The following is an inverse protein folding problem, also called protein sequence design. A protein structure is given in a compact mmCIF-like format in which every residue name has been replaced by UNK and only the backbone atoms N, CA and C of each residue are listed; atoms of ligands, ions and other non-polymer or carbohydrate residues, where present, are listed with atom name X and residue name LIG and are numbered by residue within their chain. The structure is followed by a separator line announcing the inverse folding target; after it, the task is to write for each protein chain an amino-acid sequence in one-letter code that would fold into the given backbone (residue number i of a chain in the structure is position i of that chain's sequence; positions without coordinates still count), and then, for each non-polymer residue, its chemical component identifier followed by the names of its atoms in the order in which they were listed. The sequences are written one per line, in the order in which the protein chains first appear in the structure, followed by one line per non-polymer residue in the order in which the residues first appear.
data_IF_749943749101
#
_entry.id   IF_749943749101
#
_cell.length_a   1.000
_cell.length_b   1.000
_cell.length_c   1.000
_cell.angle_alpha   90.00
_cell.angle_beta   90.00
_cell.angle_gamma   90.00
#
_symmetry.space_group_name_H-M   'P 1'
#
loop_
_entity.id
_entity.type
_entity.pdbx_description
1 polymer ?
#
# COMPACT_ATOMS: atom_id res chain seq x y z
N UNK A 1 -19.65 26.52 8.47
CA UNK A 1 -19.07 25.41 8.70
C UNK A 1 -17.95 25.24 9.47
N UNK A 2 -17.62 25.12 10.70
CA UNK A 2 -17.12 25.20 11.74
C UNK A 2 -15.96 24.43 11.71
N UNK A 3 -15.09 26.22 11.37
CA UNK A 3 -13.67 25.72 11.04
C UNK A 3 -12.84 24.94 12.24
N UNK A 4 -12.51 24.33 12.57
CA UNK A 4 -11.62 23.44 13.84
C UNK A 4 -10.27 24.10 13.25
N UNK A 5 -9.82 23.84 14.40
CA UNK A 5 -8.08 24.16 14.42
C UNK A 5 -7.37 23.44 13.52
N UNK A 6 -7.79 22.50 13.17
CA UNK A 6 -6.96 21.58 12.57
C UNK A 6 -7.34 21.16 11.14
N UNK A 7 -7.98 22.21 10.53
CA UNK A 7 -8.61 22.69 9.04
C UNK A 7 -8.12 24.09 9.19
N UNK A 8 -7.30 24.27 9.55
CA UNK A 8 -6.95 25.74 9.67
C UNK A 8 -5.66 25.93 8.51
N UNK A 9 -5.79 26.48 7.28
CA UNK A 9 -4.63 26.22 6.10
C UNK A 9 -3.47 26.48 6.85
N UNK A 10 -2.70 27.00 7.68
CA UNK A 10 -1.63 26.81 8.39
C UNK A 10 -0.98 25.66 9.18
N UNK A 11 -2.11 24.88 9.45
CA UNK A 11 -2.01 23.37 10.28
C UNK A 11 -1.75 22.53 8.92
N UNK A 12 -2.71 22.52 7.77
CA UNK A 12 -3.00 21.38 6.62
C UNK A 12 -1.86 21.94 5.78
N UNK A 13 -1.21 22.97 5.45
CA UNK A 13 -0.56 23.28 4.84
C UNK A 13 0.79 23.44 5.07
N UNK A 14 1.04 23.85 6.37
CA UNK A 14 2.53 23.58 6.87
C UNK A 14 2.48 22.61 8.50
N UNK A 15 1.99 22.74 8.80
CA UNK A 15 2.71 21.69 10.36
C UNK A 15 2.33 20.36 9.63
N UNK A 16 1.28 19.77 9.19
CA UNK A 16 0.79 18.05 8.87
C UNK A 16 2.72 17.47 8.07
N UNK A 17 2.77 18.67 6.86
CA UNK A 17 4.06 18.28 5.75
C UNK A 17 5.60 18.70 6.41
N UNK A 18 5.44 19.76 7.88
CA UNK A 18 6.95 19.33 8.46
C UNK A 18 6.74 18.30 9.66
N UNK A 19 6.03 18.11 10.13
CA UNK A 19 5.72 16.94 11.36
C UNK A 19 6.12 15.62 10.34
N UNK A 20 5.50 15.05 9.26
CA UNK A 20 5.59 14.37 8.61
C UNK A 20 7.19 14.26 8.04
N UNK A 21 7.68 15.17 7.20
CA UNK A 21 9.38 14.96 7.12
C UNK A 21 10.06 14.62 8.03
N UNK A 22 9.70 15.80 9.13
CA UNK A 22 10.72 15.57 10.41
C UNK A 22 11.16 14.24 10.98
N UNK A 23 9.16 13.75 11.29
CA UNK A 23 9.15 12.25 11.83
C UNK A 23 9.61 11.23 10.64
N UNK A 24 9.73 11.46 9.90
CA UNK A 24 10.82 10.16 8.79
C UNK A 24 12.08 10.57 8.47
N UNK A 25 12.22 11.52 8.32
CA UNK A 25 13.77 11.50 8.25
C UNK A 25 14.21 11.17 9.71
N UNK A 26 13.90 11.76 11.02
CA UNK A 26 14.28 11.43 12.15
C UNK A 26 14.36 9.66 12.20
N UNK A 27 13.16 9.25 12.03
CA UNK A 27 13.22 7.66 11.76
C UNK A 27 14.31 6.44 11.13
N UNK A 28 14.57 7.73 9.97
CA UNK A 28 15.29 6.91 8.78
C UNK A 28 16.94 7.07 9.42
N UNK A 29 17.40 8.11 10.31
CA UNK A 29 18.89 8.24 10.84
C UNK A 29 18.63 7.56 12.07
N UNK A 30 18.02 7.25 12.81
CA UNK A 30 17.65 6.66 14.25
C UNK A 30 18.12 5.16 13.78
N UNK A 31 17.41 4.95 12.22
CA UNK A 31 17.01 3.20 11.83
C UNK A 31 18.77 3.14 11.36
N UNK A 32 19.16 3.77 10.59
CA UNK A 32 20.13 3.65 10.23
C UNK A 32 21.74 3.86 10.67
N UNK A 33 21.86 4.84 12.41
CA UNK A 33 22.50 5.08 12.98
C UNK A 33 23.73 5.46 11.96
N UNK A 34 23.67 6.49 10.79
CA UNK A 34 24.09 7.02 10.45
C UNK A 34 25.29 7.97 11.20
N UNK A 35 24.64 9.03 11.79
CA UNK A 35 25.47 9.99 12.74
C UNK A 35 26.21 9.55 14.03
N UNK A 36 25.91 8.25 14.03
CA UNK A 36 26.73 7.32 15.35
C UNK A 36 25.33 6.75 16.08
N UNK A 37 25.67 5.70 16.95
CA UNK A 37 24.60 4.99 17.75
C UNK A 37 24.38 5.84 18.78
N UNK A 38 23.02 5.73 19.63
CA UNK A 38 22.61 6.29 20.25
C UNK A 38 22.29 8.41 20.25
N UNK A 39 22.67 8.77 19.10
CA UNK A 39 22.84 9.97 19.05
C UNK A 39 21.55 10.65 18.98
N UNK A 40 20.22 10.32 19.77
CA UNK A 40 19.23 10.81 19.24
C UNK A 40 19.06 12.29 19.20
N UNK A 41 19.63 13.12 19.90
CA UNK A 41 19.03 14.69 19.98
C UNK A 41 19.89 15.37 18.62
N UNK A 42 20.80 14.79 18.21
CA UNK A 42 21.47 15.58 16.77
C UNK A 42 20.32 14.39 15.78
N UNK A 43 20.17 13.32 15.53
CA UNK A 43 18.98 13.47 14.55
C UNK A 43 17.77 13.78 14.53
N UNK A 44 17.03 14.21 15.83
CA UNK A 44 16.35 14.89 16.24
C UNK A 44 16.33 16.46 15.50
N UNK A 45 17.61 17.08 16.09
CA UNK A 45 17.68 18.41 15.32
C UNK A 45 18.35 18.40 13.82
N UNK A 46 18.66 17.52 13.11
CA UNK A 46 18.59 17.10 11.90
C UNK A 46 17.16 16.98 11.02
N UNK A 47 16.59 15.95 11.30
CA UNK A 47 14.78 16.05 11.35
C UNK A 47 14.20 17.36 11.03
N UNK A 48 14.50 18.37 12.18
CA UNK A 48 13.81 19.60 12.54
C UNK A 48 14.16 20.53 10.96
N UNK A 49 15.45 20.22 11.17
CA UNK A 49 15.70 20.95 10.46
C UNK A 49 15.61 20.82 8.34
N UNK A 50 15.16 19.29 8.38
CA UNK A 50 15.19 19.16 6.87
C UNK A 50 13.39 19.19 6.67
N UNK A 51 12.91 19.56 7.68
CA UNK A 51 11.11 19.89 8.22
C UNK A 51 11.05 20.98 7.86
N UNK A 52 11.74 21.83 8.61
CA UNK A 52 11.98 23.77 8.59
C UNK A 52 11.94 24.10 6.97
N UNK A 53 13.23 23.14 6.12
CA UNK A 53 13.81 23.24 4.95
C UNK A 53 12.42 23.18 4.36
N UNK A 54 11.82 21.80 4.13
CA UNK A 54 10.67 21.72 3.30
C UNK A 54 9.71 22.87 3.51
N UNK A 55 9.13 23.26 4.23
CA UNK A 55 7.88 24.20 3.76
C UNK A 55 8.66 25.54 3.40
N UNK A 56 9.53 25.73 3.62
CA UNK A 56 10.17 27.31 2.71
C UNK A 56 9.94 26.90 1.64
N UNK A 57 9.91 26.04 0.99
CA UNK A 57 9.58 25.53 -0.42
C UNK A 57 8.30 25.01 -0.80
N UNK A 58 7.43 26.20 -0.77
CA UNK A 58 5.89 25.73 -1.57
C UNK A 58 5.56 24.73 -2.59
N UNK A 59 6.66 24.81 -3.36
CA UNK A 59 6.26 23.12 -4.19
C UNK A 59 6.99 22.29 -3.66
N UNK A 60 7.75 22.07 -2.67
CA UNK A 60 7.77 20.42 -2.11
C UNK A 60 6.33 20.57 -1.23
N UNK A 61 6.42 21.06 -0.36
CA UNK A 61 4.83 21.24 -0.02
C UNK A 61 3.58 20.73 -0.35
N UNK A 62 3.68 21.32 -1.81
CA UNK A 62 2.60 21.12 -2.28
C UNK A 62 2.54 19.26 -2.51
N UNK A 63 3.82 18.97 -3.64
CA UNK A 63 3.42 17.29 -3.55
C UNK A 63 3.71 16.45 -2.42
N UNK A 64 3.59 17.02 -0.97
CA UNK A 64 3.70 16.48 -0.22
C UNK A 64 2.07 16.61 0.23
N UNK A 65 1.60 17.58 0.34
CA UNK A 65 0.17 17.44 0.31
C UNK A 65 -0.61 16.56 -0.17
N UNK A 66 -0.39 16.07 -2.00
CA UNK A 66 -0.97 15.28 -2.57
C UNK A 66 -0.49 14.11 -2.24
N UNK A 67 0.58 13.52 -1.79
CA UNK A 67 0.97 12.46 -1.37
C UNK A 67 0.44 11.66 0.09
N UNK A 68 0.51 12.56 0.95
CA UNK A 68 -0.70 12.75 1.95
C UNK A 68 -1.46 11.94 2.44
N UNK A 69 -2.42 12.00 1.61
CA UNK A 69 -3.97 11.19 1.48
C UNK A 69 -3.34 9.90 1.21
N UNK A 70 -2.20 9.82 -0.30
CA UNK A 70 -1.98 8.31 -0.14
C UNK A 70 -1.18 7.39 0.68
N UNK A 71 -0.40 8.28 1.30
CA UNK A 71 0.54 7.57 2.07
C UNK A 71 -0.51 7.16 3.61
N UNK A 72 -1.33 7.94 4.35
CA UNK A 72 -2.25 7.85 4.76
C UNK A 72 -3.03 6.49 4.78
N UNK A 73 -3.62 6.63 3.37
CA UNK A 73 -5.46 5.34 3.27
C UNK A 73 -3.27 3.40 3.03
N UNK A 74 -2.87 4.50 2.36
CA UNK A 74 -1.35 3.19 2.13
C UNK A 74 -0.96 2.34 3.04
N UNK A 75 -0.38 3.44 4.36
CA UNK A 75 -0.78 2.57 5.66
C UNK A 75 -1.70 1.65 6.26
N UNK A 76 -3.00 2.73 6.45
CA UNK A 76 -4.05 1.98 7.10
C UNK A 76 -4.50 0.47 6.24
N UNK A 77 -4.16 0.59 4.51
CA UNK A 77 -4.40 -0.42 3.98
C UNK A 77 -3.61 -1.60 4.26
N UNK A 78 -2.22 -1.29 4.74
CA UNK A 78 -0.71 -2.27 4.10
C UNK A 78 -1.34 -2.91 6.00
N UNK A 79 -1.88 -2.16 7.11
CA UNK A 79 -2.43 -2.86 8.40
C UNK A 79 -3.39 -3.43 8.33
N UNK A 80 -4.71 -3.48 7.73
CA UNK A 80 -5.33 -4.41 7.39
C UNK A 80 -5.32 -5.65 6.35
N UNK A 81 -4.29 -5.16 5.82
CA UNK A 81 -4.02 -6.63 4.81
C UNK A 81 -2.44 -8.05 6.06
N UNK A 82 -1.88 -6.97 7.02
CA UNK A 82 -0.85 -7.56 7.54
C UNK A 82 -2.11 -7.97 8.76
N UNK A 83 -3.10 -7.37 9.59
CA UNK A 83 -4.40 -7.83 10.57
C UNK A 83 -5.33 -9.11 10.03
N UNK A 84 -5.33 -8.86 8.20
CA UNK A 84 -6.25 -10.72 7.78
C UNK A 84 -5.54 -11.31 7.59
N UNK A 85 -4.02 -11.11 7.03
CA UNK A 85 -3.01 -12.52 6.77
C UNK A 85 -2.35 -12.80 8.19
N UNK A 86 -2.23 -12.34 9.78
CA UNK A 86 -1.96 -12.43 10.66
C UNK A 86 -2.99 -13.64 11.67
N UNK A 87 -4.49 -13.26 11.17
CA UNK A 87 -5.71 -13.80 11.47
C UNK A 87 -5.77 -15.19 10.93
N UNK A 88 -4.96 -15.83 9.64
CA UNK A 88 -5.24 -16.78 9.36
C UNK A 88 -3.78 -17.12 9.48
N UNK A 89 -2.45 -16.89 9.79
CA UNK A 89 -1.26 -17.34 10.60
C UNK A 89 -1.24 -17.71 11.94
N UNK A 90 -2.61 -17.56 12.53
CA UNK A 90 -2.58 -18.61 14.04
C UNK A 90 -1.92 -19.79 13.66
N UNK A 91 -1.26 -20.25 14.17
CA UNK A 91 -0.68 -21.51 14.32
C UNK A 91 -1.77 -22.66 15.63
N UNK A 92 -3.04 -22.63 15.20
CA UNK A 92 -3.27 -23.63 16.74
C UNK A 92 -3.17 -24.69 15.14
N UNK A 93 -2.30 -25.77 16.21
CA UNK A 93 -1.93 -27.09 15.87
C UNK A 93 -2.96 -27.69 15.34
N UNK A 94 -4.37 -28.10 15.22
CA UNK A 94 -5.21 -28.52 15.01
C UNK A 94 -6.20 -28.12 14.10
N UNK A 95 -6.26 -26.82 13.14
CA UNK A 95 -6.85 -26.46 12.01
C UNK A 95 -5.76 -26.20 11.20
N UNK A 96 -5.46 -27.64 10.69
CA UNK A 96 -4.75 -27.39 8.93
C UNK A 96 -5.68 -26.77 7.86
N UNK A 97 -5.84 -25.48 7.41
CA UNK A 97 -6.26 -25.16 6.71
C UNK A 97 -5.00 -25.51 5.48
N UNK A 98 -6.19 -25.66 4.70
CA UNK A 98 -4.76 -26.31 3.16
C UNK A 98 -4.35 -25.40 2.80
N UNK A 99 -3.00 -25.76 2.35
CA UNK A 99 -2.31 -24.82 1.84
C UNK A 99 -2.46 -24.17 1.04
N UNK A 100 -3.37 -24.87 0.28
CA UNK A 100 -3.85 -24.14 -0.88
C UNK A 100 -5.09 -22.72 -0.45
N UNK A 101 -5.60 -23.26 0.45
CA UNK A 101 -6.33 -22.13 0.91
C UNK A 101 -6.03 -21.26 1.68
N UNK A 102 -4.93 -20.93 2.50
CA UNK A 102 -4.26 -20.15 2.65
C UNK A 102 -3.66 -18.94 1.62
N UNK A 103 -3.18 -20.01 0.69
CA UNK A 103 -2.50 -19.38 -0.51
C UNK A 103 -4.05 -18.13 -1.36
N UNK A 104 -4.89 -19.04 -1.04
CA UNK A 104 -6.22 -18.32 -1.87
C UNK A 104 -6.73 -17.34 -1.00
N UNK A 105 -6.90 -16.79 0.06
CA UNK A 105 -7.48 -15.58 1.24
C UNK A 105 -6.36 -14.73 1.36
N UNK A 106 -5.13 -15.49 1.14
CA UNK A 106 -4.25 -14.40 0.37
C UNK A 106 -3.97 -13.40 -0.02
N UNK A 107 -4.62 -13.82 -1.60
CA UNK A 107 -4.16 -13.23 -2.53
C UNK A 107 -5.49 -12.45 -2.63
N UNK A 108 -6.61 -13.08 -2.40
CA UNK A 108 -7.53 -12.64 -2.46
C UNK A 108 -7.98 -11.01 -1.37
N UNK A 109 -7.36 -11.36 0.27
CA UNK A 109 -6.71 -9.57 0.51
C UNK A 109 -6.19 -9.10 -0.03
N UNK A 110 -5.15 -9.78 -0.51
CA UNK A 110 -4.35 -8.54 -1.36
C UNK A 110 -4.68 -7.54 -2.76
N UNK A 111 -5.46 -8.48 -3.50
CA UNK A 111 -6.85 -7.71 -4.18
C UNK A 111 -7.79 -7.10 -3.84
N UNK A 112 -8.66 -6.85 -2.88
CA UNK A 112 -9.19 -6.64 -1.87
C UNK A 112 -8.64 -5.32 -1.46
N UNK A 113 -7.14 -5.07 -0.57
CA UNK A 113 -6.63 -3.96 -0.49
C UNK A 113 -6.49 -3.50 -1.12
N UNK A 114 -5.74 -4.23 -2.93
CA UNK A 114 -5.27 -3.23 -3.93
C UNK A 114 -6.64 -2.45 -4.53
N UNK A 115 -7.51 -3.05 -4.63
CA UNK A 115 -8.70 -2.18 -4.76
C UNK A 115 -9.49 -1.70 -4.48
N UNK A 116 -9.49 -1.48 -3.21
CA UNK A 116 -9.78 -0.70 -1.97
C UNK A 116 -8.85 0.54 -1.94
N UNK A 117 -7.71 0.65 -2.45
CA UNK A 117 -6.92 2.06 -2.46
C UNK A 117 -7.00 2.55 -3.48
N UNK A 118 -7.23 1.35 -4.62
CA UNK A 118 -7.36 2.45 -5.96
C UNK A 118 -8.82 3.03 -6.21
N UNK A 119 -9.71 2.96 -5.06
CA UNK A 119 -11.10 3.26 -4.92
C UNK A 119 -11.17 4.62 -4.19
N UNK A 120 -10.75 4.30 -3.00
CA UNK A 120 -10.38 5.58 -2.26
C UNK A 120 -9.23 6.86 -2.95
N UNK A 121 -8.26 6.38 -4.35
CA UNK A 121 -7.69 7.72 -4.46
C UNK A 121 -7.98 8.05 -6.25
N UNK A 122 -9.31 7.65 -6.41
CA UNK A 122 -9.99 8.32 -7.47
C UNK A 122 -9.39 7.57 -8.61
N UNK A 123 -8.36 6.90 -8.11
CA UNK A 123 -7.98 6.12 -9.65
C UNK A 123 -8.31 4.78 -10.41
N UNK A 124 -9.32 4.65 -9.69
CA UNK A 124 -10.18 3.50 -9.96
C UNK A 124 -11.15 3.88 -11.11
N UNK A 125 -11.76 5.58 -10.89
CA UNK A 125 -12.82 6.24 -11.67
C UNK A 125 -11.89 6.23 -12.84
N UNK A 126 -10.26 6.51 -12.46
CA UNK A 126 -9.62 6.95 -13.89
C UNK A 126 -9.72 5.51 -14.90
N UNK A 127 -9.45 4.33 -14.38
CA UNK A 127 -8.87 2.98 -14.71
C UNK A 127 -10.68 2.84 -15.62
N UNK A 128 -11.22 2.76 -14.88
CA UNK A 128 -13.07 2.37 -14.98
C UNK A 128 -13.03 3.25 -15.95
N UNK A 129 -13.37 4.61 -15.91
CA UNK A 129 -13.57 5.56 -17.66
C UNK A 129 -12.49 5.64 -18.65
N UNK A 130 -11.44 5.07 -18.60
CA UNK A 130 -10.73 4.59 -19.40
C UNK A 130 -10.96 3.08 -19.86
N UNK A 131 -11.08 2.57 -19.46
CA UNK A 131 -11.52 1.05 -19.38
C UNK A 131 -13.15 0.70 -20.35
N UNK A 132 -14.04 1.70 -20.10
CA UNK A 132 -15.17 1.82 -20.12
C UNK A 132 -15.58 2.87 -20.64
N UNK A 133 -14.97 4.44 -21.03
CA UNK A 133 -15.57 5.44 -21.53
C UNK A 133 -14.53 5.48 -23.20
N UNK A 134 -15.54 5.98 -24.05
CA UNK A 134 -15.42 6.53 -25.48
C UNK A 134 -14.07 5.65 -25.94
N UNK A 135 -14.67 4.95 -26.89
CA UNK A 135 -14.64 4.41 -28.15
C UNK A 135 -14.97 2.53 -28.38
N UNK A 136 -15.15 2.56 -29.88
CA UNK A 136 -16.77 1.32 -30.24
C UNK A 136 -15.45 -0.30 -29.47
N UNK A 137 -14.61 -0.22 -29.23
CA UNK A 137 -14.05 -1.51 -28.95
C UNK A 137 -14.17 -2.03 -27.72
N UNK A 138 -15.07 -1.56 -26.78
CA UNK A 138 -15.58 -1.96 -25.79
C UNK A 138 -16.01 -3.21 -25.18
N UNK A 139 -16.37 -4.30 -26.19
CA UNK A 139 -16.52 -5.55 -26.32
C UNK A 139 -14.83 -6.23 -26.21
N UNK A 140 -14.18 -6.19 -26.96
CA UNK A 140 -12.93 -6.32 -26.57
C UNK A 140 -12.07 -6.55 -25.44
N UNK A 141 -12.58 -5.25 -24.93
CA UNK A 141 -11.79 -5.08 -23.86
C UNK A 141 -12.30 -5.49 -22.42
N UNK A 142 -14.14 -5.63 -22.30
CA UNK A 142 -14.93 -6.13 -21.66
C UNK A 142 -14.72 -7.75 -21.36
N UNK A 143 -14.36 -8.61 -22.90
CA UNK A 143 -14.17 -9.65 -22.87
C UNK A 143 -12.84 -9.64 -22.51
N UNK A 144 -11.94 -9.47 -22.89
CA UNK A 144 -10.54 -9.79 -21.91
C UNK A 144 -10.33 -9.41 -20.34
N UNK A 145 -11.52 -8.45 -20.05
CA UNK A 145 -11.15 -8.45 -18.30
C UNK A 145 -12.06 -9.46 -17.95
N UNK A 146 -13.02 -10.00 -18.37
CA UNK A 146 -13.44 -11.45 -18.06
C UNK A 146 -12.80 -12.59 -17.86
N UNK A 147 -11.93 -12.50 -19.23
CA UNK A 147 -11.06 -13.82 -19.45
C UNK A 147 -9.75 -13.73 -18.08
N UNK A 148 -9.40 -12.46 -18.14
CA UNK A 148 -8.38 -12.32 -17.00
C UNK A 148 -9.01 -12.54 -15.66
N UNK A 149 -9.82 -12.03 -15.54
CA UNK A 149 -10.99 -12.92 -14.01
C UNK A 149 -11.27 -14.21 -13.61
N UNK A 150 -11.79 -14.47 -15.37
CA UNK A 150 -11.80 -16.34 -15.69
C UNK A 150 -10.19 -16.62 -15.26
N UNK A 151 -9.77 -16.41 -16.43
CA UNK A 151 -7.85 -17.00 -16.07
C UNK A 151 -7.29 -16.67 -14.72
N UNK A 152 -7.46 -15.98 -14.23
CA UNK A 152 -7.15 -15.47 -12.39
C UNK A 152 -7.82 -16.71 -11.84
N UNK A 153 -9.44 -16.94 -12.21
CA UNK A 153 -9.85 -17.59 -11.41
C UNK A 153 -9.62 -19.70 -11.70
N UNK A 154 -9.42 -19.75 -12.86
CA UNK A 154 -9.08 -20.62 -12.61
C UNK A 154 -7.42 -21.08 -12.89
N UNK A 155 -6.63 -20.23 -13.00
CA UNK A 155 -4.99 -20.35 -12.07
C UNK A 155 -4.81 -20.56 -10.51
N UNK A 156 -5.98 -20.06 -9.87
CA UNK A 156 -6.07 -20.13 -8.26
C UNK A 156 -7.00 -21.53 -8.42
N UNK A 157 -8.01 -21.48 -9.01
CA UNK A 157 -8.21 -23.34 -8.77
C UNK A 157 -7.76 -24.31 -9.12
N UNK A 158 -6.98 -24.51 -10.18
CA UNK A 158 -5.82 -25.62 -10.85
C UNK A 158 -4.86 -25.44 -10.82
N UNK A 159 -4.18 -24.32 -10.45
CA UNK A 159 -2.43 -23.82 -10.12
C UNK A 159 -2.26 -24.42 -8.85
N UNK A 160 -3.00 -24.59 -7.98
CA UNK A 160 -2.64 -25.43 -6.71
C UNK A 160 -2.37 -27.02 -6.61
N UNK A 161 -2.04 -26.99 -7.71
CA UNK A 161 -2.33 -29.04 -7.93
C UNK A 161 -0.87 -29.42 -9.10
N UNK A 162 0.20 -29.30 -8.96
CA UNK A 162 1.28 -29.36 -10.03
C UNK A 162 2.64 -28.93 -9.56
N UNK A 163 3.06 -29.22 -8.84
CA UNK A 163 4.87 -29.46 -8.35
C UNK A 163 5.53 -30.47 -7.80
N UNK A 164 5.50 -31.51 -8.16
CA UNK A 164 6.58 -32.84 -7.54
C UNK A 164 6.11 -34.12 -8.21
N UNK A 165 6.55 -33.96 -9.29
CA UNK A 165 7.47 -35.51 -9.87
C UNK A 165 8.45 -35.47 -11.37
N UNK A 166 9.46 -34.90 -11.30
CA UNK A 166 10.26 -34.82 -12.10
C UNK A 166 11.75 -34.50 -11.97
N UNK A 167 12.22 -35.78 -10.81
CA UNK A 167 13.65 -36.21 -10.77
C UNK A 167 14.35 -37.41 -10.36
N UNK A 168 14.58 -38.08 -10.87
CA UNK A 168 15.51 -39.46 -10.67
C UNK A 168 14.80 -41.07 -10.71
N UNK A 169 15.41 -41.56 -11.85
CA UNK A 169 16.10 -42.88 -12.14
C UNK A 169 16.74 -42.57 -13.16
N UNK A 170 17.93 -42.38 -13.01
CA UNK A 170 19.28 -42.90 -13.36
C UNK A 170 19.71 -44.37 -12.29
N UNK A 171 19.65 -45.12 -12.87
CA UNK A 171 19.54 -46.60 -12.31
C UNK A 171 19.28 -48.09 -12.58
#
# INVERSE_FOLDING_TARGET
MVETILSSPIISEAVLPFILIFTVVFAILQKSAILGKDKKQIDALVGIVFGLITITFARAVGIINQLLPFLAVSVVLILVFLILVAVFHKEDKEFKLDDTFKKIIMWMSFIAVVIAGLVFTGAWDYIVEKFTGADSSSLVTNVVFILIIIGVFLIVWFGGGKDSESKGKDK
#
